data_IF_267930482346
#
_entry.id   IF_267930482346
#
_cell.length_a   1.000
_cell.length_b   1.000
_cell.length_c   1.000
_cell.angle_alpha   90.00
_cell.angle_beta   90.00
_cell.angle_gamma   90.00
#
_symmetry.space_group_name_H-M   'P 1'
#
loop_
_entity.id
_entity.type
_entity.pdbx_description
1 polymer ?
#
# COMPACT_ATOMS: atom_id res chain seq x y z
N UNK A 1 22.20 21.21 -4.01
CA UNK A 1 21.28 21.00 -5.32
C UNK A 1 19.56 20.70 -4.53
N UNK A 2 18.17 20.99 -4.92
CA UNK A 2 17.12 20.64 -4.15
C UNK A 2 16.36 19.76 -5.60
N UNK A 3 15.84 18.51 -4.80
CA UNK A 3 14.97 17.67 -5.62
C UNK A 3 13.78 17.98 -4.83
N UNK A 4 12.70 18.25 -5.41
CA UNK A 4 11.38 18.52 -5.33
C UNK A 4 10.25 18.02 -5.47
N UNK A 5 9.71 16.87 -4.88
CA UNK A 5 8.54 15.97 -5.06
C UNK A 5 7.44 16.51 -4.44
N UNK A 6 6.41 16.83 -5.27
CA UNK A 6 4.89 17.04 -4.98
C UNK A 6 4.06 15.83 -5.40
N UNK A 7 3.53 15.67 -3.75
CA UNK A 7 2.40 14.60 -3.24
C UNK A 7 2.73 13.78 -2.79
N UNK A 8 2.26 12.73 -1.61
CA UNK A 8 2.16 12.06 -0.99
C UNK A 8 1.74 10.71 -1.62
N UNK A 9 1.47 10.64 -2.70
CA UNK A 9 1.14 8.95 -2.92
C UNK A 9 2.14 7.88 -3.40
N UNK A 10 1.84 6.62 -4.30
CA UNK A 10 2.48 5.89 -4.31
C UNK A 10 4.19 6.57 -5.30
N UNK A 11 3.50 7.13 -6.49
CA UNK A 11 4.92 7.94 -7.27
C UNK A 11 5.30 8.83 -6.42
N UNK A 12 5.02 9.68 -5.76
CA UNK A 12 6.02 10.27 -4.66
C UNK A 12 6.34 9.63 -3.51
N UNK A 13 5.88 8.61 -3.15
CA UNK A 13 6.80 7.99 -1.56
C UNK A 13 7.88 7.17 -2.64
N UNK A 14 7.80 6.15 -3.69
CA UNK A 14 8.93 5.72 -4.22
C UNK A 14 10.11 6.80 -5.01
N UNK A 15 9.47 7.87 -5.49
CA UNK A 15 10.26 8.54 -6.04
C UNK A 15 11.45 9.44 -4.98
N UNK A 16 10.70 9.68 -3.73
CA UNK A 16 11.53 9.73 -1.92
C UNK A 16 12.56 8.81 -2.14
N UNK A 17 11.77 7.50 -2.27
CA UNK A 17 12.81 6.30 -1.59
C UNK A 17 14.24 5.91 -2.93
N UNK A 18 13.41 5.66 -3.96
CA UNK A 18 14.68 6.15 -5.22
C UNK A 18 15.65 7.06 -5.21
N UNK A 19 15.50 8.47 -5.08
CA UNK A 19 16.40 9.29 -5.11
C UNK A 19 17.13 9.36 -3.69
N UNK A 20 16.71 9.30 -2.35
CA UNK A 20 17.39 8.80 -1.67
C UNK A 20 18.54 8.08 -1.50
N UNK A 21 18.16 6.72 -2.05
CA UNK A 21 18.69 5.64 -2.11
C UNK A 21 20.06 5.63 -3.35
N UNK A 22 19.45 6.76 -4.04
CA UNK A 22 20.60 6.92 -5.58
C UNK A 22 21.60 7.97 -5.07
N UNK A 23 21.47 8.76 -3.41
CA UNK A 23 22.18 9.52 -3.10
C UNK A 23 23.08 8.71 -2.09
N UNK A 24 22.39 7.71 -1.76
CA UNK A 24 23.22 7.10 -0.67
C UNK A 24 24.36 6.03 -1.12
N UNK A 25 23.92 5.55 -2.53
CA UNK A 25 24.57 4.83 -3.67
C UNK A 25 25.53 5.27 -4.12
N UNK A 26 25.59 6.55 -4.33
CA UNK A 26 26.85 7.92 -5.11
C UNK A 26 27.28 8.44 -4.20
N UNK A 27 27.11 7.87 -2.64
CA UNK A 27 28.23 9.03 -1.55
C UNK A 27 28.06 10.34 -1.22
N UNK A 28 26.78 10.61 -2.00
CA UNK A 28 26.20 12.39 -1.99
C UNK A 28 25.75 12.76 -0.77
N UNK A 29 26.41 13.60 0.13
CA UNK A 29 25.78 14.32 1.41
C UNK A 29 24.45 14.83 1.04
N UNK A 30 23.53 14.85 1.75
CA UNK A 30 22.47 15.27 2.30
C UNK A 30 22.23 17.41 1.91
N UNK A 31 23.63 17.78 1.94
CA UNK A 31 23.68 19.11 1.95
C UNK A 31 24.09 18.94 0.34
N UNK A 32 24.87 18.54 -0.17
CA UNK A 32 24.55 18.50 -1.69
C UNK A 32 23.04 18.40 -2.73
N UNK A 33 22.95 16.97 -1.91
CA UNK A 33 21.14 17.07 -2.38
C UNK A 33 20.06 16.86 -1.47
N UNK A 34 19.38 17.68 -1.70
CA UNK A 34 18.51 18.31 -0.81
C UNK A 34 17.33 17.31 -0.91
N UNK A 35 16.34 16.68 -0.47
CA UNK A 35 15.31 15.97 -1.05
C UNK A 35 14.42 16.21 -0.30
N UNK A 36 13.31 17.32 -0.90
CA UNK A 36 11.99 17.83 -0.11
C UNK A 36 10.26 16.66 -0.62
N UNK A 37 9.92 17.26 0.08
CA UNK A 37 8.16 15.94 -0.60
C UNK A 37 7.44 17.07 0.16
N UNK A 38 6.11 17.57 -0.67
CA UNK A 38 5.68 18.62 -0.31
C UNK A 38 4.02 17.44 -0.68
N UNK A 39 3.05 17.56 0.43
CA UNK A 39 2.18 16.95 0.44
C UNK A 39 1.01 17.46 1.20
N UNK A 40 -0.44 17.88 1.58
CA UNK A 40 -1.53 18.14 2.23
C UNK A 40 -0.84 17.46 3.70
N UNK A 41 -0.91 15.94 3.80
CA UNK A 41 -0.69 15.05 4.40
C UNK A 41 0.23 13.82 4.44
N UNK A 42 1.47 13.62 5.88
CA UNK A 42 2.37 12.79 4.75
C UNK A 42 1.69 11.11 5.68
N UNK A 43 0.89 11.05 4.89
CA UNK A 43 0.13 9.53 5.03
C UNK A 43 -0.16 9.44 3.00
N UNK A 44 0.18 7.86 3.13
CA UNK A 44 -0.13 7.14 1.48
C UNK A 44 -1.34 6.24 1.60
N UNK A 45 -2.43 7.23 0.69
CA UNK A 45 -3.94 5.68 1.08
C UNK A 45 -3.81 4.63 -0.30
N UNK A 46 -3.92 3.89 0.42
CA UNK A 46 -3.85 2.28 -0.50
C UNK A 46 -4.41 2.35 -1.30
N UNK A 47 -4.97 3.25 -2.74
CA UNK A 47 -5.73 3.36 -3.14
C UNK A 47 -6.56 2.45 -3.97
N UNK A 48 -5.57 1.33 -4.26
CA UNK A 48 -5.91 0.44 -5.07
C UNK A 48 -6.84 -0.55 -4.40
N UNK A 49 -7.18 -0.55 -2.90
CA UNK A 49 -7.81 -1.41 -1.87
C UNK A 49 -9.02 -0.89 -1.50
N UNK A 50 -9.17 0.98 -2.09
CA UNK A 50 -10.58 1.45 -1.57
C UNK A 50 -11.84 0.34 -1.67
N UNK A 51 -12.30 -0.35 -2.24
CA UNK A 51 -12.91 -1.02 -2.46
C UNK A 51 -14.00 -1.98 -1.25
N UNK A 52 -12.76 -2.20 -0.56
CA UNK A 52 -12.44 -3.22 0.58
C UNK A 52 -13.30 -2.31 1.40
N UNK A 53 -13.48 -3.38 2.59
CA UNK A 53 -14.24 -2.83 3.83
C UNK A 53 -13.42 -2.43 4.69
N UNK A 54 -14.01 -1.69 5.71
CA UNK A 54 -13.21 -0.21 6.31
C UNK A 54 -12.00 0.20 6.31
N UNK A 55 -12.22 1.18 4.74
CA UNK A 55 -11.48 1.69 4.18
C UNK A 55 -10.55 2.57 5.04
N UNK A 56 -10.77 3.33 6.24
CA UNK A 56 -9.98 4.25 6.37
C UNK A 56 -8.80 3.46 7.62
N UNK A 57 -8.62 2.33 7.20
CA UNK A 57 -7.65 1.03 7.38
C UNK A 57 -6.50 0.87 6.65
N UNK A 58 -6.71 1.49 5.36
CA UNK A 58 -6.11 1.46 4.13
C UNK A 58 -5.36 2.66 3.97
N UNK A 59 -4.99 3.05 5.10
CA UNK A 59 -3.80 4.10 4.81
C UNK A 59 -2.19 4.01 5.97
N UNK A 60 -1.25 4.13 5.15
CA UNK A 60 0.19 4.21 6.30
C UNK A 60 0.87 5.72 5.94
N UNK A 61 1.33 5.86 7.44
CA UNK A 61 1.79 6.83 7.67
C UNK A 61 3.21 7.25 7.06
N UNK A 62 4.02 8.16 6.66
CA UNK A 62 4.86 8.27 5.76
C UNK A 62 6.06 8.68 6.64
N UNK A 63 5.73 9.63 7.72
CA UNK A 63 6.75 10.49 8.24
C UNK A 63 7.99 9.94 8.92
N UNK A 64 7.79 8.74 9.73
CA UNK A 64 8.96 7.87 9.95
C UNK A 64 9.97 7.42 8.92
N UNK A 65 8.55 6.94 8.03
CA UNK A 65 9.84 6.49 6.87
C UNK A 65 10.78 7.69 6.12
N UNK A 66 10.21 8.94 5.77
CA UNK A 66 10.76 10.05 5.47
C UNK A 66 11.76 10.58 6.42
N UNK A 67 11.83 10.24 7.91
CA UNK A 67 12.33 11.07 8.40
C UNK A 67 13.74 9.78 8.43
N UNK A 68 13.87 8.42 8.23
CA UNK A 68 14.46 7.35 8.54
C UNK A 68 15.76 7.64 6.71
N UNK A 69 15.42 8.29 5.95
CA UNK A 69 15.88 8.08 4.71
C UNK A 69 16.07 10.03 4.07
N UNK A 70 16.08 10.68 5.11
CA UNK A 70 16.91 11.83 4.97
C UNK A 70 15.95 12.72 4.08
N UNK A 71 14.60 12.61 4.00
CA UNK A 71 13.46 13.70 3.32
C UNK A 71 13.31 14.59 4.09
N UNK A 72 12.89 15.85 3.45
CA UNK A 72 12.30 16.73 4.41
C UNK A 72 10.78 16.99 3.59
N UNK A 73 10.14 17.06 5.16
CA UNK A 73 8.31 16.34 4.67
C UNK A 73 7.79 17.97 4.78
N UNK A 74 7.56 18.47 3.89
CA UNK A 74 6.68 20.23 3.86
C UNK A 74 4.89 19.81 4.00
N UNK A 75 4.62 20.24 4.95
CA UNK A 75 3.08 19.94 4.91
C UNK A 75 2.96 21.72 3.92
N UNK A 76 1.95 21.40 3.15
CA UNK A 76 1.38 22.06 1.96
C UNK A 76 0.63 21.46 0.66
N UNK A 77 0.04 22.20 0.06
CA UNK A 77 -0.23 21.81 -1.47
C UNK A 77 -0.06 22.88 -2.57
N UNK A 78 0.80 22.49 -3.32
CA UNK A 78 1.37 23.38 -4.51
C UNK A 78 -0.17 23.60 -5.15
N UNK A 79 0.09 25.33 -5.44
CA UNK A 79 -0.97 25.94 -6.12
C UNK A 79 -0.67 26.12 -7.67
N UNK A 80 0.63 26.50 -7.89
CA UNK A 80 1.22 27.23 -8.74
C UNK A 80 2.40 26.77 -9.11
N UNK A 81 3.39 26.44 -10.22
CA UNK A 81 4.47 25.78 -10.49
C UNK A 81 4.98 27.09 -11.79
N UNK A 82 6.13 27.70 -11.01
CA UNK A 82 6.74 28.70 -12.31
C UNK A 82 8.12 28.17 -12.65
N UNK A 83 7.75 27.66 -13.92
CA UNK A 83 8.90 26.62 -14.43
C UNK A 83 10.02 27.83 -15.03
N UNK A 84 10.06 28.95 -15.28
CA UNK A 84 11.07 30.07 -15.26
C UNK A 84 12.18 30.08 -14.60
N UNK A 85 11.33 30.43 -13.27
CA UNK A 85 12.01 31.29 -12.14
C UNK A 85 12.11 29.78 -11.55
N UNK A 86 11.94 28.24 -11.62
CA UNK A 86 11.86 27.50 -11.06
C UNK A 86 11.17 27.21 -9.74
N UNK A 87 10.52 27.86 -9.18
CA UNK A 87 9.33 28.03 -8.23
C UNK A 87 8.14 26.97 -8.21
N UNK A 88 8.06 27.06 -7.17
CA UNK A 88 6.78 26.16 -6.61
C UNK A 88 5.66 27.13 -5.22
N UNK A 89 4.47 27.93 -5.54
CA UNK A 89 3.77 28.36 -4.98
C UNK A 89 3.34 26.91 -3.69
N UNK A 90 3.08 27.01 -2.62
CA UNK A 90 2.57 25.94 -1.56
C UNK A 90 1.46 27.23 -0.92
N UNK A 91 0.25 26.78 -0.97
CA UNK A 91 -0.74 26.93 0.64
C UNK A 91 -0.36 26.02 1.96
N UNK A 92 -0.02 26.44 2.62
CA UNK A 92 -0.20 25.66 4.03
C UNK A 92 -1.26 25.50 4.96
N UNK A 93 -1.86 24.77 5.42
CA UNK A 93 -3.07 24.26 5.90
C UNK A 93 -3.19 25.77 6.81
N UNK A 94 -2.41 26.91 7.34
CA UNK A 94 -2.91 27.86 7.71
C UNK A 94 -3.46 28.90 7.11
N UNK A 95 -3.41 28.77 5.64
CA UNK A 95 -3.79 29.50 4.58
C UNK A 95 -2.74 30.63 4.08
N UNK A 96 -1.26 30.34 4.99
CA UNK A 96 -0.25 31.40 4.32
C UNK A 96 0.17 30.46 3.06
N UNK A 97 0.33 31.43 1.93
CA UNK A 97 1.14 31.15 0.86
C UNK A 97 3.11 31.29 0.79
N UNK A 98 3.60 30.10 0.67
CA UNK A 98 5.26 30.40 0.19
C UNK A 98 5.92 29.52 -0.56
N UNK A 99 6.59 30.53 -0.88
CA UNK A 99 7.55 29.75 -2.29
C UNK A 99 8.57 28.90 -2.35
N UNK A 100 8.68 27.96 -2.61
CA UNK A 100 10.14 27.21 -2.79
C UNK A 100 10.72 26.93 -4.01
N UNK A 101 12.03 27.10 -3.86
CA UNK A 101 12.82 26.85 -5.28
C UNK A 101 13.28 25.32 -5.67
N UNK A 102 13.42 24.64 -6.65
CA UNK A 102 14.06 23.82 -6.63
C UNK A 102 15.06 24.17 -8.11
N UNK A 103 15.97 23.01 -7.76
CA UNK A 103 16.81 22.21 -9.25
C UNK A 103 15.84 21.46 -9.98
N UNK A 104 15.19 20.64 -9.67
CA UNK A 104 14.69 19.55 -10.00
C UNK A 104 13.30 19.12 -9.59
N UNK A 105 12.28 19.21 -9.89
CA UNK A 105 10.78 18.85 -9.89
C UNK A 105 10.12 17.55 -10.13
N UNK A 106 9.80 16.93 -9.17
CA UNK A 106 8.53 15.41 -9.61
C UNK A 106 7.46 15.84 -9.02
N UNK A 107 6.83 15.82 -10.26
CA UNK A 107 5.22 16.19 -10.16
C UNK A 107 4.55 14.55 -9.93
N UNK A 108 4.39 14.45 -8.94
CA UNK A 108 3.59 13.04 -8.38
C UNK A 108 2.03 12.90 -7.09
N UNK A 109 1.36 14.26 -8.11
CA UNK A 109 -0.21 14.77 -7.57
C UNK A 109 -0.93 13.68 -7.79
N UNK A 110 -0.74 12.62 -8.24
CA UNK A 110 -2.01 11.70 -8.70
C UNK A 110 -3.05 12.38 -9.84
N UNK A 111 -4.33 11.70 -9.93
CA UNK A 111 -5.16 12.06 -10.55
C UNK A 111 -6.08 12.46 -9.54
N UNK A 112 -7.76 13.20 -9.72
CA UNK A 112 -9.11 13.26 -8.98
C UNK A 112 -10.35 12.65 -10.27
N UNK A 113 -10.81 11.74 -9.71
CA UNK A 113 -11.92 11.85 -10.17
C UNK A 113 -13.08 12.55 -10.90
N UNK A 114 -12.96 12.93 -11.98
CA UNK A 114 -13.87 13.98 -13.26
C UNK A 114 -15.43 13.05 -12.12
N UNK A 115 -16.37 14.43 -12.32
CA UNK A 115 -17.61 13.85 -11.65
C UNK A 115 -18.41 14.48 -13.08
N UNK A 116 -19.19 14.12 -14.28
CA UNK A 116 -20.27 14.81 -14.90
C UNK A 116 -21.31 15.56 -14.27
N UNK A 117 -22.02 16.56 -14.79
CA UNK A 117 -22.99 17.27 -14.37
C UNK A 117 -23.94 16.30 -14.80
N UNK A 118 -24.06 15.33 -14.42
CA UNK A 118 -25.64 14.70 -14.60
C UNK A 118 -26.38 14.69 -13.24
N UNK A 119 -27.49 15.04 -13.80
CA UNK A 119 -29.30 15.26 -12.57
C UNK A 119 -28.95 13.95 -11.73
N UNK A 120 -28.72 14.04 -10.37
CA UNK A 120 -29.08 13.47 -9.41
C UNK A 120 -27.49 12.53 -8.75
N UNK A 121 -26.52 12.65 -9.68
CA UNK A 121 -25.27 11.93 -9.56
C UNK A 121 -24.24 12.58 -8.60
N UNK A 122 -24.39 13.71 -8.28
CA UNK A 122 -23.57 14.63 -7.01
C UNK A 122 -24.25 14.16 -5.65
N UNK A 123 -25.83 13.84 -5.84
CA UNK A 123 -26.60 13.49 -4.27
C UNK A 123 -26.58 12.18 -4.21
N UNK A 124 -26.45 11.31 -5.22
CA UNK A 124 -26.45 9.57 -4.96
C UNK A 124 -25.83 9.05 -5.08
N UNK A 125 -24.43 9.52 -5.81
CA UNK A 125 -23.09 8.88 -6.72
C UNK A 125 -22.72 8.62 -5.61
N UNK A 126 -21.84 7.31 -5.34
CA UNK A 126 -20.68 7.17 -4.43
C UNK A 126 -19.33 6.89 -5.46
N UNK A 127 -18.02 6.62 -5.06
CA UNK A 127 -16.96 6.43 -5.05
C UNK A 127 -16.16 5.83 -4.57
N UNK A 128 -14.81 5.36 -5.14
CA UNK A 128 -13.81 4.71 -4.50
C UNK A 128 -12.47 5.22 -4.89
N UNK A 129 -12.41 6.61 -5.13
CA UNK A 129 -11.54 7.31 -5.93
C UNK A 129 -10.21 8.07 -4.59
N UNK A 130 -11.52 7.86 -3.71
CA UNK A 130 -10.54 8.90 -2.47
C UNK A 130 -11.11 8.44 -1.49
N UNK A 131 -10.55 8.22 -0.29
CA UNK A 131 -10.40 7.88 1.14
C UNK A 131 -11.81 8.13 2.03
N UNK A 132 -12.52 9.46 1.28
CA UNK A 132 -13.45 10.03 2.07
C UNK A 132 -14.46 9.55 1.33
N UNK A 133 -14.52 9.62 -0.12
CA UNK A 133 -16.01 8.74 -0.88
C UNK A 133 -15.82 7.07 -0.50
N UNK A 134 -14.68 6.37 -0.24
CA UNK A 134 -15.19 5.35 -0.15
C UNK A 134 -15.40 4.55 1.06
N UNK A 135 -15.13 5.62 2.38
CA UNK A 135 -15.43 5.57 3.93
C UNK A 135 -17.12 6.35 3.54
N UNK A 136 -17.35 7.14 3.05
CA UNK A 136 -18.85 7.99 2.58
C UNK A 136 -19.57 5.87 2.01
N UNK A 137 -19.26 5.21 0.84
CA UNK A 137 -19.39 4.53 0.51
C UNK A 137 -19.60 3.05 1.65
N UNK A 138 -19.07 2.97 1.91
CA UNK A 138 -18.90 2.01 3.49
C UNK A 138 -19.96 1.80 4.03
N UNK A 139 -19.78 3.08 4.68
CA UNK A 139 -20.87 3.40 5.69
C UNK A 139 -22.62 3.39 5.16
N UNK A 140 -22.53 4.19 4.04
CA UNK A 140 -24.08 3.49 2.87
C UNK A 140 -24.27 2.29 2.74
N UNK A 141 -23.55 1.35 2.99
CA UNK A 141 -23.59 0.15 2.73
C UNK A 141 -24.35 -0.55 3.86
N UNK A 142 -23.31 -0.54 4.80
CA UNK A 142 -23.87 -0.76 6.27
C UNK A 142 -25.15 -0.08 6.36
N UNK A 143 -25.40 1.03 6.48
CA UNK A 143 -26.47 1.85 6.74
C UNK A 143 -27.85 1.05 5.78
N UNK A 144 -27.69 0.40 4.76
CA UNK A 144 -28.55 -0.52 3.80
C UNK A 144 -29.63 -1.80 4.73
N UNK A 145 -28.57 -2.22 5.69
CA UNK A 145 -28.70 -3.31 6.46
C UNK A 145 -29.57 -2.73 7.65
N UNK A 146 -30.19 -2.06 7.77
CA UNK A 146 -31.18 -1.51 9.31
C UNK A 146 -32.33 -0.74 8.17
N UNK A 147 -32.59 -0.83 6.82
CA UNK A 147 -33.61 -0.35 6.26
C UNK A 147 -34.53 -1.34 6.32
N UNK A 148 -35.90 -0.86 6.53
CA UNK A 148 -37.04 -1.79 6.03
C UNK A 148 -36.99 -2.48 4.25
N UNK A 149 -36.95 -3.89 4.15
CA UNK A 149 -37.39 -4.15 3.21
C UNK A 149 -38.05 -3.49 2.26
N UNK A 150 -37.79 -2.89 1.06
CA UNK A 150 -39.41 -2.26 0.58
C UNK A 150 -39.69 -3.48 -0.15
N UNK A 151 -40.71 -3.72 0.26
CA UNK A 151 -42.08 -4.33 0.03
C UNK A 151 -42.83 -3.70 -1.08
N UNK A 152 -42.30 -3.25 -2.75
CA UNK A 152 -42.49 -3.17 -3.77
C UNK A 152 -43.70 -4.18 -4.22
N UNK A 153 -44.70 -3.85 -4.21
CA UNK A 153 -45.77 -4.65 -4.62
C UNK A 153 -46.15 -4.62 -6.21
N UNK A 154 -44.93 -4.51 -6.72
CA UNK A 154 -45.04 -4.59 -8.02
C UNK A 154 -43.89 -5.66 -8.76
N UNK A 155 -43.37 -6.21 -7.97
CA UNK A 155 -42.62 -7.74 -8.45
C UNK A 155 -43.76 -9.16 -8.21
N UNK A 156 -43.68 -8.87 -9.84
CA UNK A 156 -45.02 -10.45 -10.18
C UNK A 156 -43.81 -11.33 -9.99
N UNK A 157 -44.17 -12.46 -9.23
CA UNK A 157 -43.83 -13.70 -8.36
C UNK A 157 -42.61 -14.48 -9.34
N UNK A 158 -41.42 -14.43 -8.13
CA UNK A 158 -40.40 -15.30 -8.66
C UNK A 158 -40.27 -15.95 -6.81
N UNK A 159 -40.17 -17.46 -6.66
CA UNK A 159 -40.40 -17.81 -5.70
C UNK A 159 -38.89 -17.76 -4.73
N UNK A 160 -38.89 -16.93 -3.64
CA UNK A 160 -38.10 -17.17 -3.16
C UNK A 160 -36.81 -18.35 -3.07
N UNK A 161 -35.46 -17.96 -3.48
CA UNK A 161 -35.00 -19.14 -4.01
C UNK A 161 -34.17 -18.93 -2.08
N UNK A 162 -34.12 -20.72 -1.86
CA UNK A 162 -34.08 -20.79 -0.22
C UNK A 162 -32.76 -20.23 0.08
N UNK A 163 -31.99 -19.76 1.38
CA UNK A 163 -31.58 -19.48 2.08
C UNK A 163 -30.05 -20.16 1.87
N UNK A 164 -28.68 -20.27 1.53
CA UNK A 164 -27.61 -20.71 1.67
C UNK A 164 -27.40 -20.97 2.98
N UNK A 165 -27.87 -22.11 3.84
CA UNK A 165 -27.43 -22.86 4.48
C UNK A 165 -26.15 -23.28 4.66
N UNK A 166 -24.85 -23.08 6.09
CA UNK A 166 -24.25 -22.91 6.25
C UNK A 166 -23.07 -23.99 4.81
N UNK A 167 -22.34 -23.49 4.56
CA UNK A 167 -21.14 -24.66 3.76
C UNK A 167 -20.18 -24.87 5.03
N UNK A 168 -20.34 -26.08 5.83
CA UNK A 168 -19.63 -26.53 6.56
C UNK A 168 -18.49 -26.51 5.45
N UNK A 169 -17.09 -25.83 6.32
CA UNK A 169 -15.85 -25.93 5.71
C UNK A 169 -15.20 -27.80 6.14
N UNK A 170 -15.05 -28.57 5.13
CA UNK A 170 -14.20 -29.92 5.11
C UNK A 170 -13.19 -29.26 6.42
N UNK A 171 -12.81 -29.92 7.10
CA UNK A 171 -11.59 -29.69 8.37
C UNK A 171 -10.26 -30.15 7.58
N UNK A 172 -10.10 -29.42 7.22
CA UNK A 172 -8.10 -29.67 6.68
C UNK A 172 -7.39 -30.50 7.83
N UNK A 173 -6.82 -31.83 7.53
CA UNK A 173 -6.53 -33.04 8.73
C UNK A 173 -5.17 -31.95 8.96
N UNK A 174 -4.82 -31.71 10.41
CA UNK A 174 -3.82 -31.52 11.21
C UNK A 174 -2.34 -31.82 10.25
N UNK A 175 -1.30 -30.59 9.93
CA UNK A 175 0.33 -30.82 9.61
C UNK A 175 0.93 -31.46 10.66
N UNK A 176 1.76 -32.56 10.22
CA UNK A 176 2.61 -33.09 11.16
C UNK A 176 3.38 -32.75 12.07
N UNK A 177 3.55 -33.13 12.93
CA UNK A 177 4.54 -32.49 13.94
C UNK A 177 5.62 -32.79 13.48
N UNK A 178 6.54 -32.12 13.00
CA UNK A 178 8.08 -32.67 13.19
C UNK A 178 8.78 -32.22 14.78
N UNK A 179 9.13 -33.15 15.28
CA UNK A 179 9.47 -33.67 16.70
C UNK A 179 11.09 -32.57 16.47
N UNK A 180 11.03 -31.99 17.82
CA UNK A 180 12.05 -31.50 18.60
C UNK A 180 13.36 -32.00 18.39
N UNK A 181 14.38 -31.43 17.75
CA UNK A 181 16.35 -31.89 17.87
C UNK A 181 16.61 -31.26 18.76
N UNK A 182 16.61 -32.33 20.21
CA UNK A 182 17.64 -32.31 21.07
C UNK A 182 18.90 -31.09 21.22
N UNK A 183 18.58 -30.53 22.31
CA UNK A 183 19.95 -29.56 22.68
C UNK A 183 20.85 -30.79 23.65
N UNK A 184 22.03 -30.16 23.73
CA UNK A 184 23.00 -30.78 24.24
C UNK A 184 23.22 -29.47 25.67
N UNK A 185 23.41 -29.87 27.00
CA UNK A 185 23.85 -28.75 27.94
C UNK A 185 24.64 -28.61 28.27
N UNK A 186 25.31 -27.39 28.72
CA UNK A 186 25.59 -26.72 30.12
C UNK A 186 27.19 -26.42 29.51
N UNK A 187 27.35 -25.20 30.14
CA UNK A 187 28.42 -24.69 30.85
C UNK A 187 28.50 -22.92 31.51
N UNK A 188 28.10 -22.91 32.84
CA UNK A 188 28.39 -21.98 33.48
C UNK A 188 29.97 -21.64 34.05
N UNK A 189 30.00 -20.47 33.61
CA UNK A 189 31.43 -19.74 34.60
C UNK A 189 30.68 -18.26 34.38
N UNK A 190 30.79 -17.65 35.57
CA UNK A 190 30.69 -16.23 36.15
C UNK A 190 32.08 -15.22 35.67
N UNK A 191 31.98 -14.10 35.14
CA UNK A 191 32.98 -13.21 35.78
C UNK A 191 32.82 -11.65 35.33
N UNK A 192 32.93 -10.76 36.29
CA UNK A 192 32.69 -9.59 36.17
C UNK A 192 33.66 -8.70 35.42
N UNK A 193 32.76 -7.56 34.94
CA UNK A 193 33.48 -6.11 34.83
C UNK A 193 34.60 -5.87 33.73
N UNK A 194 33.48 -4.60 33.06
CA UNK A 194 34.59 -3.59 32.69
C UNK A 194 35.15 -3.05 31.21
N UNK A 195 34.46 -1.76 30.54
CA UNK A 195 35.51 -1.18 29.24
C UNK A 195 34.62 -1.39 28.23
N UNK A 196 34.06 -0.15 27.58
CA UNK A 196 34.00 0.45 26.19
C UNK A 196 34.83 0.08 25.20
N UNK A 197 33.77 0.01 23.93
CA UNK A 197 34.36 -0.19 22.41
C UNK A 197 33.12 0.52 21.73
N UNK A 198 33.02 1.19 20.30
CA UNK A 198 32.09 2.07 19.44
C UNK A 198 31.52 0.69 18.72
N UNK A 199 30.74 0.43 17.68
CA UNK A 199 30.35 -0.42 17.03
C UNK A 199 31.12 0.14 15.38
N UNK A 200 32.32 -0.53 15.32
CA UNK A 200 32.94 -0.83 13.94
C UNK A 200 32.23 -1.56 12.84
N UNK A 201 31.27 -1.26 11.68
CA UNK A 201 30.60 -2.46 10.71
C UNK A 201 31.69 -2.86 10.25
N UNK A 202 32.53 -4.34 10.70
CA UNK A 202 33.14 -4.94 10.04
C UNK A 202 32.19 -5.99 8.62
N UNK A 203 33.08 -5.96 7.34
CA UNK A 203 32.04 -6.18 6.83
C UNK A 203 32.51 -7.92 6.61
N UNK A 204 31.61 -8.64 6.84
CA UNK A 204 31.88 -10.33 6.62
C UNK A 204 31.18 -10.33 5.01
N UNK A 205 31.93 -11.13 3.97
CA UNK A 205 32.20 -11.87 2.84
C UNK A 205 30.97 -12.43 2.65
N UNK A 206 29.98 -12.27 2.08
CA UNK A 206 28.83 -13.40 2.52
C UNK A 206 29.04 -14.28 0.72
N UNK A 207 29.70 -15.36 1.93
CA UNK A 207 29.53 -17.08 0.68
C UNK A 207 28.20 -17.29 -0.14
N UNK A 208 28.18 -17.10 -1.56
CA UNK A 208 27.48 -17.91 -2.22
C UNK A 208 27.00 -19.08 -2.25
N UNK A 209 25.71 -19.55 -1.83
CA UNK A 209 26.02 -20.49 -2.21
C UNK A 209 23.72 -20.69 -2.83
N UNK A 210 24.60 -21.08 -3.98
CA UNK A 210 23.80 -21.00 -5.27
C UNK A 210 22.95 -22.10 -4.85
N UNK A 211 21.92 -21.91 -4.87
CA UNK A 211 20.24 -22.54 -4.37
C UNK A 211 20.18 -23.06 -5.64
N UNK A 212 20.19 -24.37 -5.90
CA UNK A 212 19.69 -25.06 -7.22
C UNK A 212 18.34 -25.37 -6.83
N UNK A 213 17.08 -24.83 -7.41
CA UNK A 213 15.98 -25.37 -7.57
C UNK A 213 15.91 -26.87 -8.73
N UNK A 214 15.77 -27.92 -7.42
CA UNK A 214 15.35 -28.85 -8.38
C UNK A 214 13.31 -28.72 -8.81
N UNK A 215 13.49 -28.40 -10.10
CA UNK A 215 12.07 -28.44 -10.27
C UNK A 215 11.10 -30.01 -9.82
N UNK A 216 10.65 -30.70 -8.93
CA UNK A 216 9.95 -31.62 -8.44
C UNK A 216 8.71 -30.94 -9.15
N UNK A 217 8.36 -31.85 -10.13
CA UNK A 217 6.49 -31.92 -10.66
C UNK A 217 6.31 -33.29 -10.88
N UNK A 218 5.08 -33.09 -9.10
CA UNK A 218 4.69 -34.51 -9.17
C UNK A 218 3.33 -33.99 -9.51
N UNK A 219 3.06 -35.35 -10.39
CA UNK A 219 2.05 -35.90 -11.32
C UNK A 219 0.65 -35.61 -10.84
N UNK A 220 0.01 -34.61 -10.47
CA UNK A 220 -1.31 -34.62 -10.69
C UNK A 220 -2.46 -35.79 -11.44
N UNK A 221 -2.93 -36.74 -11.26
CA UNK A 221 -3.49 -38.09 -11.92
C UNK A 221 -4.72 -37.46 -12.66
N UNK A 222 -4.64 -38.27 -14.14
CA UNK A 222 -5.77 -37.76 -15.33
C UNK A 222 -6.86 -38.41 -15.10
N UNK A 223 -7.78 -38.10 -14.33
CA UNK A 223 -9.32 -38.45 -14.82
C UNK A 223 -9.81 -39.05 -15.75
N UNK A 224 -11.16 -39.68 -15.96
CA UNK A 224 -11.07 -40.87 -17.07
C UNK A 224 -11.71 -39.97 -18.35
N UNK A 225 -11.51 -39.88 -19.67
CA UNK A 225 -12.04 -39.24 -20.51
C UNK A 225 -13.44 -39.91 -20.94
N UNK A 226 -14.44 -38.83 -20.96
CA UNK A 226 -15.83 -39.28 -21.23
C UNK A 226 -15.75 -39.59 -22.49
N UNK A 227 -16.23 -40.62 -23.11
CA UNK A 227 -16.33 -40.97 -24.65
C UNK A 227 -17.84 -40.23 -25.09
N UNK A 228 -17.45 -39.47 -26.26
CA UNK A 228 -18.57 -38.76 -27.12
C UNK A 228 -18.62 -40.02 -27.92
N UNK A 229 -19.93 -40.50 -28.30
CA UNK A 229 -20.55 -41.16 -29.40
C UNK A 229 -20.18 -40.81 -30.87
N UNK A 230 -20.22 -41.00 -31.58
CA UNK A 230 -20.28 -41.12 -33.12
C UNK A 230 -21.54 -41.34 -33.22
N UNK A 231 -22.49 -40.86 -34.16
CA UNK A 231 -23.18 -40.78 -34.80
C UNK A 231 -23.30 -40.75 -36.21
N UNK A 232 -23.20 -41.95 -37.47
CA UNK A 232 -23.56 -41.14 -38.38
C UNK A 232 -25.20 -40.90 -39.54
N UNK A 233 -25.02 -40.08 -40.45
CA UNK A 233 -26.10 -39.69 -41.37
C UNK A 233 -26.98 -39.18 -41.11
#
# INVERSE_FOLDING_TARGET
>A
MRLLIIGAGFAGMYAALSSARLRDIQGVSPDDLEIALIAPEPTLVVRPRLYEPKPETLTAPLLDVLRAIDVDYIQGSAETIDTKARMVQIATPRGTRTTLSYDRLVIATGSRLFRPNIPGLAEHGFSVDSLDDAIALDKHLHGLADRPAVTDATRSSLPAAASPASRRQPSCPRACATSSARTPGRASSSSSATARSRPTWAKTPARSSRMRCESSASRCGSGPASSRSTNPA
#
